data_IF_402265231646
#
_entry.id   IF_402265231646
#
_cell.length_a   1.000
_cell.length_b   1.000
_cell.length_c   1.000
_cell.angle_alpha   90.00
_cell.angle_beta   90.00
_cell.angle_gamma   90.00
#
_symmetry.space_group_name_H-M   'P 1'
#
loop_
_entity.id
_entity.type
_entity.pdbx_description
1 polymer ?
#
# COMPACT_ATOMS: atom_id res chain seq x y z
N UNK A 1 -13.12 14.52 24.70
CA UNK A 1 -13.82 13.68 23.70
C UNK A 1 -13.45 13.79 22.39
N UNK A 2 -14.06 14.81 21.75
CA UNK A 2 -13.89 15.52 20.36
C UNK A 2 -12.72 15.69 19.95
N UNK A 3 -11.97 16.64 20.43
CA UNK A 3 -10.72 17.46 20.57
C UNK A 3 -9.42 16.38 20.47
N UNK A 4 -9.96 15.48 21.52
CA UNK A 4 -8.84 14.33 21.16
C UNK A 4 -8.63 13.55 19.98
N UNK A 5 -10.52 12.84 19.55
CA UNK A 5 -10.33 12.42 18.40
C UNK A 5 -9.69 12.98 17.17
N UNK A 6 -9.84 14.24 17.14
CA UNK A 6 -9.47 15.19 15.96
C UNK A 6 -8.18 15.27 15.80
N UNK A 7 -7.00 15.33 16.86
CA UNK A 7 -5.98 15.37 17.08
C UNK A 7 -5.59 14.16 16.91
N UNK A 8 -5.90 12.95 17.27
CA UNK A 8 -5.23 11.77 16.67
C UNK A 8 -5.43 11.28 15.19
N UNK A 9 -6.71 11.42 14.86
CA UNK A 9 -6.94 11.90 13.37
C UNK A 9 -5.94 12.09 12.33
N UNK A 10 -6.04 13.87 12.69
CA UNK A 10 -4.64 14.38 12.01
C UNK A 10 -3.82 13.72 12.12
N UNK A 11 -3.19 13.67 13.13
CA UNK A 11 -2.21 13.33 13.25
C UNK A 11 -1.49 11.78 12.64
N UNK A 12 -2.42 10.86 12.71
CA UNK A 12 -2.16 9.76 11.59
C UNK A 12 -2.35 10.16 9.86
N UNK A 13 -3.08 11.18 9.91
CA UNK A 13 -2.99 11.07 8.57
C UNK A 13 -2.51 11.70 7.42
N UNK A 14 -1.58 13.00 8.60
CA UNK A 14 -0.04 13.73 7.94
C UNK A 14 1.13 12.28 8.31
N UNK A 15 1.22 11.62 9.59
CA UNK A 15 2.30 10.52 8.95
C UNK A 15 1.65 9.24 7.84
N UNK A 16 0.91 9.04 7.63
CA UNK A 16 0.18 8.19 6.20
C UNK A 16 1.07 9.13 4.86
N UNK A 17 0.44 10.44 4.95
CA UNK A 17 1.25 11.45 3.87
C UNK A 17 2.47 11.31 3.84
N UNK A 18 3.39 10.87 5.17
CA UNK A 18 4.97 11.24 5.32
C UNK A 18 5.36 9.79 5.17
N UNK A 19 4.74 8.77 4.99
CA UNK A 19 5.05 7.47 4.85
C UNK A 19 4.52 7.46 3.31
N UNK A 20 3.82 7.57 2.56
CA UNK A 20 3.74 7.48 1.17
C UNK A 20 4.73 8.26 0.49
N UNK A 21 5.41 9.68 0.56
CA UNK A 21 6.52 10.45 0.53
C UNK A 21 7.17 9.82 0.66
N UNK A 22 7.92 9.04 1.35
CA UNK A 22 9.03 8.12 1.97
C UNK A 22 9.06 7.45 0.86
N UNK A 23 8.19 6.38 0.68
CA UNK A 23 7.90 5.13 -0.09
C UNK A 23 8.51 5.83 -1.27
N UNK A 24 7.41 6.52 -1.59
CA UNK A 24 7.77 6.98 -3.10
C UNK A 24 9.14 7.74 -3.27
N UNK A 25 10.24 8.56 -2.42
CA UNK A 25 11.32 9.06 -2.70
C UNK A 25 12.00 7.30 -2.80
N UNK A 26 11.55 6.29 -2.15
CA UNK A 26 12.81 4.44 -2.24
C UNK A 26 12.51 3.85 -3.45
N UNK A 27 11.34 4.42 -4.12
CA UNK A 27 11.03 4.09 -5.01
C UNK A 27 11.85 5.35 -6.43
N UNK A 28 12.01 6.11 -6.37
CA UNK A 28 12.12 6.51 -7.20
C UNK A 28 14.01 6.88 -7.49
N UNK A 29 14.77 6.31 -6.36
CA UNK A 29 16.24 5.84 -5.81
C UNK A 29 16.15 4.62 -6.36
N UNK A 30 15.95 4.14 -6.18
CA UNK A 30 15.71 2.56 -6.93
C UNK A 30 15.51 2.67 -8.41
N UNK A 31 15.28 3.57 -9.14
CA UNK A 31 14.45 3.83 -10.09
C UNK A 31 16.03 4.30 -10.75
N UNK A 32 16.33 5.41 -10.19
CA UNK A 32 17.44 6.47 -10.61
C UNK A 32 18.32 6.86 -9.31
N UNK A 33 19.51 6.19 -9.54
CA UNK A 33 20.29 6.03 -8.30
C UNK A 33 21.55 6.98 -7.93
N UNK A 34 21.41 7.66 -9.16
CA UNK A 34 22.38 8.93 -9.47
C UNK A 34 21.97 10.07 -8.50
N UNK A 35 20.73 10.30 -7.46
CA UNK A 35 19.74 10.96 -6.83
C UNK A 35 19.86 10.29 -5.42
N UNK A 36 20.20 11.12 -4.31
CA UNK A 36 19.58 10.81 -2.99
C UNK A 36 18.35 10.72 -2.76
N UNK A 37 17.94 10.02 -1.87
CA UNK A 37 16.14 9.62 -1.03
C UNK A 37 15.69 11.22 -1.11
N UNK A 38 16.72 11.60 0.03
CA UNK A 38 16.29 12.97 1.09
C UNK A 38 15.86 13.76 -0.63
N UNK A 39 16.51 13.86 -1.62
CA UNK A 39 15.99 15.08 -2.94
C UNK A 39 15.25 14.30 -3.30
N UNK A 40 14.90 13.56 -3.83
CA UNK A 40 13.11 12.66 -3.96
C UNK A 40 12.41 12.99 -3.39
N UNK A 41 12.43 12.91 -1.73
CA UNK A 41 11.37 13.07 -1.29
C UNK A 41 11.03 14.91 -1.35
N UNK A 42 11.93 15.56 -1.39
CA UNK A 42 11.61 17.10 -1.52
C UNK A 42 10.58 17.36 -2.92
N UNK A 43 11.39 16.30 -4.23
CA UNK A 43 10.92 16.64 -5.35
C UNK A 43 9.60 16.68 -5.41
N UNK A 44 9.01 15.38 -4.82
CA UNK A 44 8.23 14.74 -4.54
C UNK A 44 6.65 15.53 -3.90
N UNK A 45 7.33 15.90 -2.77
CA UNK A 45 6.84 16.86 -1.81
C UNK A 45 6.55 18.15 -2.69
N UNK A 46 7.37 19.02 -3.14
CA UNK A 46 7.18 20.46 -4.19
C UNK A 46 6.34 19.91 -5.30
N UNK A 47 6.03 18.34 -5.92
CA UNK A 47 5.45 18.10 -6.82
C UNK A 47 3.65 18.26 -6.79
N UNK A 48 3.85 17.43 -5.60
CA UNK A 48 2.16 17.38 -4.81
C UNK A 48 1.76 18.76 -4.37
N UNK A 49 2.58 19.71 -4.22
CA UNK A 49 1.82 20.90 -3.21
C UNK A 49 0.64 21.60 -4.45
N UNK A 50 1.22 21.48 -5.74
CA UNK A 50 -0.23 21.86 -6.74
C UNK A 50 -0.85 21.11 -6.64
N UNK A 51 -1.14 19.77 -6.49
CA UNK A 51 -2.27 18.73 -5.77
C UNK A 51 -3.10 19.03 -5.10
N UNK A 52 -2.45 20.02 -3.83
CA UNK A 52 -3.57 20.20 -2.80
C UNK A 52 -4.45 21.07 -3.54
N UNK A 53 -4.19 22.30 -4.34
CA UNK A 53 -5.39 23.21 -5.00
C UNK A 53 -6.82 22.26 -6.12
N UNK A 54 -6.61 21.23 -5.95
CA UNK A 54 -7.98 20.56 -6.51
C UNK A 54 -8.50 20.18 -5.51
N UNK A 55 -9.47 21.04 -5.65
CA UNK A 55 -10.75 21.27 -4.89
C UNK A 55 -12.25 19.84 -5.18
N UNK A 56 -11.94 19.88 -6.14
CA UNK A 56 -12.96 18.72 -6.55
C UNK A 56 -13.28 16.78 -7.11
N UNK A 57 -13.77 16.26 -6.04
CA UNK A 57 -13.50 14.93 -5.56
C UNK A 57 -13.69 14.54 -6.85
N UNK A 58 -14.33 14.96 -8.42
CA UNK A 58 -14.32 14.38 -9.58
C UNK A 58 -12.95 14.28 -10.11
N UNK A 59 -12.02 14.63 -9.98
CA UNK A 59 -10.75 14.91 -10.55
C UNK A 59 -9.75 13.89 -10.05
N UNK A 60 -9.89 13.83 -8.31
CA UNK A 60 -9.50 12.74 -7.57
C UNK A 60 -10.31 11.61 -8.02
N UNK A 61 -11.04 11.60 -7.99
CA UNK A 61 -11.94 10.00 -8.91
C UNK A 61 -11.25 9.09 -9.88
N UNK A 62 -10.78 10.52 -10.86
CA UNK A 62 -10.00 9.72 -12.14
C UNK A 62 -8.26 9.53 -11.76
N UNK A 63 -8.18 10.14 -10.90
CA UNK A 63 -6.67 10.24 -10.57
C UNK A 63 -6.59 8.87 -10.16
N UNK A 64 -7.87 8.37 -8.93
CA UNK A 64 -7.86 7.33 -8.32
C UNK A 64 -8.16 5.95 -8.99
N UNK A 65 -8.82 6.14 -10.37
CA UNK A 65 -8.89 5.18 -11.37
C UNK A 65 -7.61 4.78 -12.36
N UNK A 66 -6.70 5.78 -12.51
CA UNK A 66 -5.32 5.60 -13.27
C UNK A 66 -4.73 4.59 -12.05
N UNK A 67 -4.73 5.04 -10.62
CA UNK A 67 -4.17 4.67 -9.50
C UNK A 67 -4.42 2.99 -9.13
N UNK A 68 -5.77 2.72 -9.33
CA UNK A 68 -6.10 1.33 -9.52
C UNK A 68 -5.46 0.35 -10.45
N UNK A 69 -5.37 0.97 -12.03
CA UNK A 69 -4.75 0.08 -13.24
C UNK A 69 -3.47 -0.36 -12.87
N UNK A 70 -2.70 1.15 -12.13
CA UNK A 70 -0.83 0.61 -11.47
C UNK A 70 -1.43 -0.84 -10.29
N UNK A 71 -2.08 -0.52 -9.47
CA UNK A 71 -2.27 -1.30 -8.70
C UNK A 71 -2.26 -2.85 -9.08
N UNK A 72 -3.63 -3.14 -10.17
CA UNK A 72 -3.52 -3.94 -10.49
C UNK A 72 -2.42 -4.88 -11.61
N UNK A 73 -1.60 -3.71 -12.22
CA UNK A 73 -0.32 -4.03 -12.62
C UNK A 73 0.94 -4.53 -11.98
N UNK A 74 0.61 -4.42 -10.92
CA UNK A 74 1.65 -4.20 -9.85
C UNK A 74 1.55 -5.95 -9.24
N UNK A 75 0.47 -6.18 -8.82
CA UNK A 75 -0.15 -7.65 -8.39
C UNK A 75 0.21 -8.26 -9.29
N UNK A 76 -0.25 -7.86 -10.78
CA UNK A 76 -0.19 -9.28 -11.71
C UNK A 76 1.12 -9.49 -11.95
N UNK A 77 2.37 -8.62 -12.15
CA UNK A 77 3.86 -8.31 -11.73
C UNK A 77 4.35 -9.42 -11.45
N UNK A 78 3.92 -9.02 -9.38
CA UNK A 78 4.56 -9.66 -8.52
C UNK A 78 4.11 -11.01 -8.29
N UNK A 79 2.60 -11.27 -8.48
CA UNK A 79 2.25 -12.35 -8.44
C UNK A 79 2.80 -13.40 -9.68
N UNK A 80 3.07 -12.88 -11.04
CA UNK A 80 3.52 -13.76 -12.04
C UNK A 80 5.06 -14.33 -11.65
N UNK A 81 6.31 -12.91 -10.91
CA UNK A 81 7.25 -13.17 -11.12
C UNK A 81 7.39 -14.63 -9.42
N UNK A 82 6.15 -14.29 -8.51
CA UNK A 82 6.93 -14.72 -7.38
C UNK A 82 5.78 -15.96 -7.74
N UNK A 83 5.69 -16.69 -9.14
CA UNK A 83 5.12 -17.87 -9.15
C UNK A 83 5.96 -18.81 -9.92
N UNK A 84 6.66 -17.89 -11.15
CA UNK A 84 8.13 -18.10 -11.96
C UNK A 84 9.22 -18.45 -10.77
N UNK A 85 9.26 -17.91 -10.20
CA UNK A 85 10.62 -18.20 -9.34
C UNK A 85 10.58 -19.00 -8.66
N UNK A 86 9.16 -19.70 -8.05
CA UNK A 86 8.50 -20.69 -7.32
C UNK A 86 8.85 -21.95 -8.12
N UNK A 87 8.42 -21.63 -9.36
CA UNK A 87 8.59 -23.42 -10.06
C UNK A 87 9.63 -23.42 -11.02
N UNK A 88 10.40 -22.23 -10.91
CA UNK A 88 11.90 -22.64 -11.58
C UNK A 88 13.11 -22.40 -10.80
N UNK A 89 12.90 -22.49 -9.73
CA UNK A 89 14.10 -22.22 -8.35
C UNK A 89 14.09 -23.71 -7.60
N UNK A 90 15.49 -24.36 -8.19
CA UNK A 90 15.68 -25.96 -8.00
C UNK A 90 16.46 -25.60 -6.06
N UNK A 91 16.34 -24.32 -5.64
CA UNK A 91 17.07 -24.41 -4.29
C UNK A 91 15.57 -24.33 -3.46
N UNK A 92 16.17 -25.49 -2.43
CA UNK A 92 14.91 -25.63 -1.32
C UNK A 92 14.62 -24.64 -0.80
N UNK A 93 13.26 -23.75 -1.14
CA UNK A 93 12.48 -22.57 -0.18
C UNK A 93 11.82 -23.31 1.11
N UNK A 94 12.53 -22.56 2.39
CA UNK A 94 12.00 -22.70 3.35
C UNK A 94 10.79 -22.15 3.75
N UNK A 95 9.89 -22.87 4.14
CA UNK A 95 8.36 -22.27 4.37
C UNK A 95 8.10 -22.52 5.72
N UNK A 96 8.15 -21.39 6.82
CA UNK A 96 7.19 -21.71 8.08
C UNK A 96 6.15 -21.04 8.06
N UNK A 97 5.01 -21.97 8.49
CA UNK A 97 3.25 -21.84 9.10
C UNK A 97 3.13 -20.94 10.24
N UNK A 98 4.11 -20.95 11.14
CA UNK A 98 4.05 -20.25 12.24
C UNK A 98 5.30 -19.31 12.56
N UNK A 99 4.85 -17.71 12.38
CA UNK A 99 6.00 -16.67 13.02
C UNK A 99 6.16 -17.06 14.15
N UNK A 100 7.41 -17.40 14.99
CA UNK A 100 7.95 -17.46 16.33
C UNK A 100 8.20 -16.11 17.03
N UNK A 101 8.51 -15.10 16.28
CA UNK A 101 8.37 -13.72 16.61
C UNK A 101 7.29 -13.10 16.59
N UNK A 102 6.94 -12.35 18.15
CA UNK A 102 5.91 -11.86 18.74
C UNK A 102 5.74 -10.59 18.31
N UNK A 103 7.07 -10.02 18.36
CA UNK A 103 7.63 -8.67 17.94
C UNK A 103 7.12 -7.88 16.35
N UNK A 104 7.40 -8.85 15.50
CA UNK A 104 7.05 -9.16 14.35
C UNK A 104 5.84 -9.72 13.58
N UNK A 105 4.81 -10.64 14.36
CA UNK A 105 3.62 -10.48 14.69
C UNK A 105 2.59 -8.92 14.80
N UNK A 106 3.03 -8.62 16.02
CA UNK A 106 2.73 -7.07 16.37
C UNK A 106 2.54 -5.95 15.01
N UNK A 107 3.86 -6.24 14.53
CA UNK A 107 4.73 -5.18 13.32
C UNK A 107 3.66 -5.22 12.05
N UNK A 108 3.53 -6.66 11.62
CA UNK A 108 2.86 -6.69 10.90
C UNK A 108 1.59 -6.50 10.75
N UNK A 109 0.90 -6.65 12.07
CA UNK A 109 -0.63 -6.76 12.07
C UNK A 109 -0.28 -4.63 12.01
N UNK A 110 -0.09 -4.46 13.05
CA UNK A 110 0.16 -2.65 12.79
C UNK A 110 -0.10 -2.38 11.05
N UNK A 111 0.67 -3.07 10.66
CA UNK A 111 0.55 -2.82 8.62
C UNK A 111 -0.83 -2.84 8.22
N UNK A 112 -0.79 -4.22 8.44
CA UNK A 112 -2.55 -4.78 8.07
C UNK A 112 -3.20 -3.79 8.97
N UNK A 113 -3.56 -2.98 9.98
CA UNK A 113 -4.55 -2.21 10.26
C UNK A 113 -4.88 -0.81 9.33
N UNK A 114 -2.76 -0.21 9.22
CA UNK A 114 -2.99 1.00 8.72
C UNK A 114 -3.52 0.50 7.06
N UNK A 115 -3.27 -0.46 6.32
CA UNK A 115 -3.55 -1.16 5.06
C UNK A 115 -5.55 -1.28 5.09
N UNK A 116 -5.69 -1.26 5.71
CA UNK A 116 -7.08 -1.39 5.63
C UNK A 116 -8.03 -0.19 6.37
N UNK A 117 -7.76 0.78 6.60
CA UNK A 117 -7.93 1.80 7.48
C UNK A 117 -8.24 2.83 6.37
N UNK A 118 -9.91 2.98 6.95
CA UNK A 118 -10.79 3.82 5.67
C UNK A 118 -11.65 5.01 5.86
N UNK A 119 -11.69 5.10 7.59
CA UNK A 119 -12.63 5.51 8.84
C UNK A 119 -12.05 6.80 8.62
N UNK A 120 -11.34 7.83 8.23
CA UNK A 120 -11.22 8.87 8.35
C UNK A 120 -11.45 9.98 6.63
N UNK A 121 -11.55 8.57 5.43
CA UNK A 121 -11.96 9.04 4.76
C UNK A 121 -13.52 9.04 4.19
N UNK A 122 -14.43 8.17 4.75
CA UNK A 122 -15.51 7.44 4.65
C UNK A 122 -16.61 8.79 4.84
N UNK A 123 -16.65 9.32 5.23
CA UNK A 123 -17.47 10.28 5.64
C UNK A 123 -17.49 11.47 4.28
N UNK A 124 -16.30 11.46 3.97
CA UNK A 124 -16.46 12.51 2.57
C UNK A 124 -16.78 12.20 1.63
N UNK A 125 -16.42 9.98 1.32
CA UNK A 125 -16.92 9.33 0.38
C UNK A 125 -18.22 9.48 0.47
N UNK A 126 -18.98 9.35 1.12
CA UNK A 126 -20.23 9.14 1.78
C UNK A 126 -21.22 10.51 1.24
N UNK A 127 -20.98 12.15 1.37
CA UNK A 127 -20.71 12.74 0.93
C UNK A 127 -20.93 12.90 -0.26
N UNK A 128 -19.86 12.45 -1.13
CA UNK A 128 -19.38 12.89 -2.64
C UNK A 128 -20.31 11.93 -3.52
N UNK A 129 -20.78 10.73 -2.72
CA UNK A 129 -21.46 9.69 -3.36
C UNK A 129 -22.93 10.08 -4.29
N UNK A 130 -22.65 9.87 -5.64
CA UNK A 130 -24.26 10.13 -6.35
C UNK A 130 -25.57 9.17 -5.55
N UNK A 131 -25.14 8.29 -4.94
CA UNK A 131 -26.74 7.79 -3.81
C UNK A 131 -25.76 6.91 -2.53
N UNK A 132 -25.94 7.91 -1.74
CA UNK A 132 -25.24 7.79 -0.21
C UNK A 132 -26.02 5.97 0.07
N UNK A 133 -26.73 5.74 -0.12
CA UNK A 133 -28.07 4.29 0.45
C UNK A 133 -27.10 2.99 -0.07
N UNK A 134 -26.24 3.31 -1.02
CA UNK A 134 -25.56 2.44 -1.53
C UNK A 134 -23.98 1.88 -1.21
N UNK A 135 -23.68 3.12 -0.25
CA UNK A 135 -22.18 2.81 0.11
C UNK A 135 -21.90 1.66 0.90
N UNK A 136 -22.81 0.92 1.93
CA UNK A 136 -22.36 -0.53 2.41
C UNK A 136 -22.56 -1.29 1.79
N UNK A 137 -23.09 -1.23 0.92
CA UNK A 137 -23.21 -2.78 -0.30
C UNK A 137 -21.94 -2.32 -1.23
N UNK A 138 -21.23 -1.17 -1.42
CA UNK A 138 -20.13 -0.98 -1.95
C UNK A 138 -18.79 -1.07 -1.47
N UNK A 139 -18.88 -0.56 -0.20
CA UNK A 139 -17.65 -0.97 0.37
C UNK A 139 -17.58 -2.10 1.00
N UNK A 140 -18.48 -2.71 1.07
CA UNK A 140 -18.34 -4.56 1.39
C UNK A 140 -17.91 -5.46 0.19
N UNK A 141 -18.12 -4.84 -1.05
CA UNK A 141 -17.36 -5.60 -2.05
C UNK A 141 -15.91 -4.95 -2.39
N UNK A 142 -15.93 -3.85 -2.15
CA UNK A 142 -14.69 -3.69 -2.22
C UNK A 142 -13.33 -3.58 -1.15
N UNK A 143 -13.80 -3.89 0.28
CA UNK A 143 -13.44 -4.75 1.36
C UNK A 143 -12.79 -6.52 0.65
N UNK A 144 -13.87 -7.16 -0.03
CA UNK A 144 -13.77 -8.36 -0.47
C UNK A 144 -12.92 -8.13 -1.59
N UNK A 145 -12.49 -7.44 -2.21
CA UNK A 145 -11.41 -7.11 -3.41
C UNK A 145 -10.15 -6.96 -2.62
N UNK A 146 -10.04 -6.19 -1.96
CA UNK A 146 -8.61 -5.49 -1.35
C UNK A 146 -8.11 -7.19 -0.53
N UNK A 147 -8.92 -7.65 -0.12
CA UNK A 147 -8.98 -8.88 1.04
C UNK A 147 -8.24 -9.80 0.10
N UNK A 148 -8.94 -10.49 -1.02
CA UNK A 148 -8.42 -11.56 -2.08
C UNK A 148 -7.20 -10.89 -3.20
N UNK A 149 -7.36 -9.71 -3.26
CA UNK A 149 -5.80 -8.93 -3.59
C UNK A 149 -4.62 -9.39 -2.67
N UNK A 150 -4.84 -8.79 -1.51
CA UNK A 150 -3.87 -8.58 -0.37
C UNK A 150 -3.32 -10.22 -0.19
N UNK A 151 -4.50 -11.19 -0.57
CA UNK A 151 -4.09 -12.95 0.08
C UNK A 151 -3.47 -13.53 -0.85
N UNK A 152 -3.86 -13.02 -2.15
CA UNK A 152 -3.06 -13.29 -3.29
C UNK A 152 -1.95 -13.51 -3.26
N UNK A 153 -1.25 -11.94 -3.18
CA UNK A 153 0.00 -11.05 -3.40
C UNK A 153 0.99 -11.85 -2.21
N UNK A 154 0.23 -12.13 -1.40
CA UNK A 154 0.81 -12.27 0.11
C UNK A 154 1.72 -13.83 -0.10
N UNK A 155 0.60 -15.04 -0.81
CA UNK A 155 0.69 -16.09 -1.02
C UNK A 155 1.29 -16.49 -2.27
N UNK A 156 1.60 -15.55 -3.25
CA UNK A 156 2.25 -15.97 -4.52
C UNK A 156 3.73 -15.73 -4.15
N UNK A 157 3.60 -14.31 -3.40
CA UNK A 157 5.42 -13.59 -3.11
C UNK A 157 5.51 -15.09 -1.93
N UNK A 158 5.00 -15.20 -0.69
CA UNK A 158 5.56 -16.46 0.18
C UNK A 158 6.24 -17.44 -0.64
N UNK A 159 5.64 -18.01 -1.61
CA UNK A 159 5.17 -19.18 -2.43
C UNK A 159 6.53 -19.23 -3.23
N UNK A 160 7.02 -18.08 -3.64
CA UNK A 160 7.99 -17.76 -4.50
C UNK A 160 9.79 -17.96 -3.79
N UNK A 161 9.33 -16.90 -3.13
CA UNK A 161 10.45 -16.47 -1.72
C UNK A 161 10.97 -16.86 -0.31
N UNK A 162 9.71 -18.02 0.19
CA UNK A 162 10.06 -18.26 1.82
C UNK A 162 10.21 -17.36 2.34
N UNK A 163 11.15 -18.16 3.21
CA UNK A 163 11.98 -17.65 4.52
C UNK A 163 12.77 -15.86 4.35
N UNK A 164 12.84 -15.97 3.03
CA UNK A 164 14.39 -15.16 1.91
C UNK A 164 13.12 -13.25 1.83
N UNK A 165 12.27 -13.68 2.30
CA UNK A 165 10.92 -12.46 2.39
C UNK A 165 11.56 -11.46 3.22
N UNK A 166 11.54 -12.27 4.44
CA UNK A 166 11.98 -11.87 5.88
C UNK A 166 13.07 -11.38 6.75
N UNK A 167 14.37 -12.01 5.86
CA UNK A 167 15.50 -11.69 5.76
C UNK A 167 16.11 -10.35 4.40
N UNK A 168 15.42 -10.40 3.19
CA UNK A 168 15.81 -9.26 2.37
C UNK A 168 13.93 -8.61 1.73
N UNK A 169 14.00 -7.64 2.21
CA UNK A 169 12.91 -7.15 1.46
C UNK A 169 13.04 -6.94 0.10
N UNK A 170 11.83 -7.24 -0.90
CA UNK A 170 12.03 -7.87 -2.08
C UNK A 170 12.72 -6.45 -2.97
N UNK A 171 12.31 -5.17 -2.60
CA UNK A 171 12.58 -4.23 -3.10
C UNK A 171 14.51 -4.13 -3.45
N UNK A 172 15.22 -4.73 -2.80
CA UNK A 172 16.33 -4.94 -3.03
C UNK A 172 16.90 -6.24 -4.01
N UNK A 173 15.93 -7.20 -4.29
CA UNK A 173 16.17 -8.00 -4.92
C UNK A 173 16.10 -7.91 -6.36
N UNK A 174 15.41 -6.49 -7.10
CA UNK A 174 14.58 -6.66 -8.27
C UNK A 174 15.73 -5.11 -9.01
N UNK A 175 16.52 -5.06 -7.93
CA UNK A 175 17.79 -3.87 -8.10
C UNK A 175 18.75 -4.39 -8.96
#
# INVERSE_FOLDING_TARGET
>A
GWIFTAIVVHLTMSGLCASLLVLLGENTTKLVPSISQRIWIVIWAVFFIPFTFLRTMHEVSYVAAIGMVSILTLFAVVSANGLMVGLTTHEEIDHDIFVTDVTRLATNFGVCILAYNTTNSAATLVRDMAKPKHFVRVSRVAYVIIYAIYTAIGVCGYYGYGRKLIEHPILDSIV
#
